data_IF_837725330946
#
_entry.id   IF_837725330946
#
_cell.length_a   1.000
_cell.length_b   1.000
_cell.length_c   1.000
_cell.angle_alpha   90.00
_cell.angle_beta   90.00
_cell.angle_gamma   90.00
#
_symmetry.space_group_name_H-M   'P 1'
#
loop_
_entity.id
_entity.type
_entity.pdbx_description
1 polymer ?
#
# COMPACT_ATOMS: atom_id res chain seq x y z
N UNK A 1 -8.35 -2.77 -2.45
CA UNK A 1 -7.11 -2.34 -2.22
C UNK A 1 -6.60 -1.05 -3.24
N UNK A 2 -7.52 -0.15 -2.98
CA UNK A 2 -7.40 1.17 -3.53
C UNK A 2 -6.51 2.42 -2.85
N UNK A 3 -5.76 1.87 -1.34
CA UNK A 3 -4.78 2.34 -1.42
C UNK A 3 -3.40 2.67 -1.70
N UNK A 4 -3.20 2.47 -3.08
CA UNK A 4 -1.90 2.81 -4.16
C UNK A 4 -1.89 4.41 -4.61
N UNK A 5 -2.92 4.85 -4.78
CA UNK A 5 -2.42 6.15 -4.83
C UNK A 5 -2.60 7.48 -3.54
N UNK A 6 -2.81 6.58 -2.49
CA UNK A 6 -2.42 7.34 -1.20
C UNK A 6 -1.03 7.07 -1.01
N UNK A 7 -0.45 5.75 -1.02
CA UNK A 7 0.89 5.60 -1.06
C UNK A 7 1.71 6.35 -1.99
N UNK A 8 1.16 6.53 -3.23
CA UNK A 8 2.00 7.15 -3.89
C UNK A 8 2.02 8.88 -3.29
N UNK A 9 1.58 9.40 -3.10
CA UNK A 9 1.30 10.55 -2.55
C UNK A 9 2.33 10.52 -1.24
N UNK A 10 1.96 9.64 -0.14
CA UNK A 10 3.05 9.67 1.03
C UNK A 10 4.62 9.65 0.46
N UNK A 11 4.75 8.96 -0.57
CA UNK A 11 6.17 8.23 -1.42
C UNK A 11 6.80 9.75 -1.54
N UNK A 12 5.92 10.74 -2.79
CA UNK A 12 5.87 12.49 -2.77
C UNK A 12 6.61 12.77 -1.91
N UNK A 13 5.97 12.90 -1.12
CA UNK A 13 5.79 14.13 0.27
C UNK A 13 6.94 13.91 1.04
N UNK A 14 7.48 12.34 1.27
CA UNK A 14 8.79 11.66 1.59
C UNK A 14 10.10 12.07 0.98
N UNK A 15 9.85 12.18 -0.52
CA UNK A 15 10.71 12.24 -1.58
C UNK A 15 10.85 13.76 -1.35
N UNK A 16 10.12 14.58 -1.14
CA UNK A 16 10.25 16.23 -0.88
C UNK A 16 10.61 16.90 0.36
N UNK A 17 10.39 16.22 1.25
CA UNK A 17 11.13 16.34 2.56
C UNK A 17 12.90 15.71 2.74
N UNK A 18 12.66 14.54 1.91
CA UNK A 18 14.55 14.49 1.55
C UNK A 18 15.25 15.40 0.88
N UNK A 19 14.60 15.90 -0.21
CA UNK A 19 14.88 16.83 -0.98
C UNK A 19 15.58 17.96 -0.18
N UNK A 20 14.51 18.11 1.06
CA UNK A 20 14.84 19.84 2.45
C UNK A 20 16.09 19.10 3.06
N UNK A 21 15.80 17.90 3.07
CA UNK A 21 16.59 17.51 4.49
C UNK A 21 18.42 17.20 3.38
N UNK A 22 18.31 16.95 2.46
CA UNK A 22 19.60 16.79 1.72
C UNK A 22 20.32 18.42 1.33
N UNK A 23 19.33 19.38 0.68
CA UNK A 23 19.70 20.94 0.87
C UNK A 23 20.24 21.32 2.67
N UNK A 24 19.37 21.04 3.54
CA UNK A 24 20.03 21.44 4.32
C UNK A 24 20.84 21.10 5.21
N UNK A 25 21.10 19.71 5.12
CA UNK A 25 22.84 19.28 5.44
C UNK A 25 23.73 19.50 4.65
N UNK A 26 23.63 19.87 3.53
CA UNK A 26 24.54 20.15 2.68
C UNK A 26 25.35 21.88 2.97
N UNK A 27 24.14 23.04 3.15
CA UNK A 27 24.22 23.90 3.53
C UNK A 27 24.87 24.20 5.25
N UNK A 28 24.75 23.15 5.91
CA UNK A 28 24.74 23.31 7.62
C UNK A 28 26.62 22.56 7.61
N UNK A 29 26.87 21.98 6.49
CA UNK A 29 28.07 20.82 7.16
C UNK A 29 29.17 20.82 6.11
N UNK A 30 28.54 21.68 4.95
CA UNK A 30 29.90 22.06 4.16
C UNK A 30 31.18 22.88 4.55
N UNK A 31 32.19 22.06 4.01
CA UNK A 31 33.41 23.05 4.53
C UNK A 31 33.99 24.22 3.61
N UNK A 32 34.45 25.01 4.53
CA UNK A 32 34.94 25.97 3.33
C UNK A 32 36.10 26.02 3.04
N UNK A 33 36.41 26.22 1.41
CA UNK A 33 37.42 25.67 1.03
C UNK A 33 38.87 27.11 0.37
N UNK A 34 40.12 26.42 1.07
CA UNK A 34 40.82 27.66 0.16
C UNK A 34 41.14 27.67 -1.32
N UNK A 35 40.49 29.10 -1.28
CA UNK A 35 40.70 29.78 -2.69
C UNK A 35 41.80 29.93 -3.63
N UNK A 36 43.02 30.18 -2.72
CA UNK A 36 44.43 30.63 -3.16
C UNK A 36 45.27 30.30 -2.42
N UNK A 37 46.68 29.83 -2.39
CA UNK A 37 47.34 29.98 -0.71
C UNK A 37 47.93 30.98 0.00
N UNK A 38 47.68 32.49 -0.78
CA UNK A 38 47.86 33.27 0.15
C UNK A 38 46.64 33.88 1.19
N UNK A 39 45.05 32.98 0.25
CA UNK A 39 43.92 33.47 1.32
C UNK A 39 43.86 32.26 2.28
N UNK A 40 43.46 32.50 3.85
CA UNK A 40 43.68 31.81 4.60
C UNK A 40 42.04 31.22 5.07
N UNK A 41 41.69 29.78 5.34
CA UNK A 41 40.39 29.70 5.05
C UNK A 41 39.65 30.41 6.79
N UNK A 42 38.64 31.03 6.15
CA UNK A 42 37.77 31.78 6.79
C UNK A 42 37.08 30.75 8.18
N UNK A 43 37.26 30.70 8.99
CA UNK A 43 36.74 29.48 10.45
C UNK A 43 35.84 30.39 10.97
N UNK A 44 34.91 30.31 10.54
CA UNK A 44 33.54 30.87 11.65
C UNK A 44 33.59 29.81 13.28
N UNK A 45 33.78 30.52 14.35
CA UNK A 45 33.49 30.25 15.59
C UNK A 45 32.54 29.23 15.77
N UNK A 46 31.34 29.55 15.19
CA UNK A 46 29.86 28.67 15.16
C UNK A 46 29.67 27.91 14.40
N UNK A 47 30.79 27.55 13.07
CA UNK A 47 30.35 26.57 11.77
C UNK A 47 31.07 25.55 12.22
N UNK A 48 30.13 24.45 12.59
CA UNK A 48 31.15 22.97 12.85
C UNK A 48 30.96 22.28 11.44
N UNK A 49 31.91 22.18 10.75
CA UNK A 49 31.61 21.26 9.61
C UNK A 49 31.79 19.81 9.77
N UNK A 50 31.42 19.16 9.67
CA UNK A 50 31.65 17.27 8.84
C UNK A 50 32.69 17.49 8.83
N UNK A 51 33.55 16.37 9.24
CA UNK A 51 34.89 15.99 8.27
C UNK A 51 34.42 15.43 6.65
N UNK A 52 35.56 15.91 6.12
CA UNK A 52 35.50 15.94 4.60
C UNK A 52 35.21 14.09 4.43
N UNK A 53 35.09 13.33 5.32
CA UNK A 53 35.09 11.70 4.55
C UNK A 53 33.87 11.71 5.15
N UNK A 54 32.70 11.82 6.46
CA UNK A 54 31.62 11.93 6.66
C UNK A 54 30.99 13.09 5.91
N UNK A 55 31.20 13.78 5.79
CA UNK A 55 30.32 14.93 4.46
C UNK A 55 29.94 13.78 3.25
N UNK A 56 31.35 12.93 2.66
CA UNK A 56 31.01 12.52 1.27
C UNK A 56 30.18 11.33 1.76
N UNK A 57 30.44 10.78 3.32
CA UNK A 57 29.24 9.68 3.19
C UNK A 57 28.30 9.74 3.69
N UNK A 58 28.00 10.79 4.01
CA UNK A 58 26.26 11.18 4.35
C UNK A 58 25.69 11.74 2.94
N UNK A 59 26.26 12.23 1.89
CA UNK A 59 26.33 13.03 0.93
C UNK A 59 25.51 11.71 -0.06
N UNK A 60 26.78 10.52 -0.03
CA UNK A 60 26.44 9.62 -0.96
C UNK A 60 25.47 8.31 -0.11
N UNK A 61 24.90 8.51 1.02
CA UNK A 61 24.22 7.90 1.82
C UNK A 61 22.74 8.62 0.86
N UNK A 62 22.49 9.90 1.42
CA UNK A 62 21.26 10.66 0.67
C UNK A 62 20.87 10.32 -0.43
N UNK A 63 21.99 10.77 -1.34
CA UNK A 63 21.82 10.42 -2.99
C UNK A 63 21.01 8.56 -3.37
N UNK A 64 21.71 7.93 -2.48
CA UNK A 64 21.28 6.80 -2.87
C UNK A 64 19.66 6.39 -2.18
N UNK A 65 19.57 7.11 -1.38
CA UNK A 65 18.37 7.01 -0.54
C UNK A 65 17.10 7.63 -1.23
N UNK A 66 17.41 8.27 -1.77
CA UNK A 66 16.70 9.45 -3.10
C UNK A 66 16.37 8.89 -4.29
N UNK A 67 17.41 8.19 -4.65
CA UNK A 67 17.65 7.35 -6.00
C UNK A 67 16.65 6.09 -5.38
N UNK A 68 16.65 5.14 -4.02
CA UNK A 68 15.84 4.44 -3.93
C UNK A 68 14.14 4.63 -3.77
N UNK A 69 13.53 6.07 -3.28
CA UNK A 69 12.65 6.35 -3.36
C UNK A 69 11.87 6.47 -4.54
N UNK A 70 12.91 7.09 -6.02
CA UNK A 70 12.50 7.67 -7.13
C UNK A 70 12.02 6.06 -7.57
N UNK A 71 12.86 5.53 -7.30
CA UNK A 71 12.61 3.39 -7.77
C UNK A 71 11.00 3.33 -7.20
N UNK A 72 11.03 3.41 -5.57
CA UNK A 72 9.66 3.16 -5.59
C UNK A 72 8.66 3.69 -5.64
N UNK A 73 8.78 5.18 -6.00
CA UNK A 73 7.69 5.64 -6.62
C UNK A 73 7.17 5.10 -8.44
N UNK A 74 8.29 4.99 -8.98
CA UNK A 74 8.37 4.67 -10.18
C UNK A 74 7.47 3.10 -10.33
N UNK A 75 7.60 2.48 -9.48
CA UNK A 75 6.87 1.04 -9.05
C UNK A 75 6.03 0.74 -8.81
N UNK A 76 5.30 1.93 -7.97
CA UNK A 76 4.00 2.08 -7.43
C UNK A 76 2.75 2.47 -8.50
N UNK A 77 3.54 3.55 -9.51
CA UNK A 77 3.71 3.96 -10.73
C UNK A 77 2.34 3.13 -11.58
N UNK A 78 3.60 2.32 -11.86
CA UNK A 78 3.34 0.67 -13.11
C UNK A 78 2.51 -0.04 -12.09
N UNK A 79 2.41 0.04 -10.70
CA UNK A 79 1.18 -1.10 -10.16
C UNK A 79 0.02 -0.47 -9.60
N UNK A 80 -0.29 0.91 -10.39
CA UNK A 80 -1.61 1.75 -10.05
C UNK A 80 -2.56 0.93 -10.57
N UNK A 81 -3.87 0.96 -10.40
CA UNK A 81 -4.97 -0.19 -10.62
C UNK A 81 -5.93 0.82 -11.78
N UNK A 82 -6.02 -0.31 -12.54
CA UNK A 82 -6.48 0.76 -14.17
C UNK A 82 -5.55 1.62 -14.36
N UNK A 83 -4.50 1.77 -14.30
CA UNK A 83 -3.75 1.84 -15.95
C UNK A 83 -3.48 1.45 -16.94
N UNK A 84 -3.79 2.63 -17.88
CA UNK A 84 -3.42 1.75 -19.11
C UNK A 84 -4.84 1.42 -19.82
N UNK A 85 -6.33 1.33 -19.05
CA UNK A 85 -7.41 0.58 -19.17
C UNK A 85 -8.14 2.16 -19.60
N UNK A 86 -9.29 2.02 -20.40
CA UNK A 86 -10.08 3.07 -20.89
C UNK A 86 -11.41 2.77 -19.80
N UNK A 87 -11.65 4.22 -19.91
CA UNK A 87 -13.41 4.28 -19.27
C UNK A 87 -14.40 3.37 -19.27
N UNK A 88 -14.13 3.06 -20.43
CA UNK A 88 -15.14 2.19 -21.18
C UNK A 88 -15.32 1.08 -20.79
N UNK A 89 -13.62 0.96 -21.39
CA UNK A 89 -13.53 -0.88 -20.74
C UNK A 89 -13.81 -1.02 -18.92
N UNK A 90 -13.58 0.08 -18.15
CA UNK A 90 -13.48 0.06 -17.07
C UNK A 90 -15.47 0.13 -17.09
N UNK A 91 -15.88 0.64 -17.28
CA UNK A 91 -17.53 0.60 -17.32
C UNK A 91 -18.56 -0.57 -17.48
N UNK A 92 -18.01 -1.26 -18.92
CA UNK A 92 -18.38 -2.10 -19.29
C UNK A 92 -17.84 -3.26 -18.39
N UNK A 93 -16.32 -3.88 -17.66
CA UNK A 93 -16.24 -4.35 -16.60
C UNK A 93 -17.28 -4.32 -15.44
N UNK A 94 -17.56 -3.34 -15.21
CA UNK A 94 -18.59 -2.94 -13.64
C UNK A 94 -19.62 -3.70 -13.91
N UNK A 95 -20.70 -3.72 -15.40
CA UNK A 95 -21.85 -3.87 -15.96
C UNK A 95 -21.61 -5.35 -15.68
N UNK A 96 -20.60 -6.37 -16.34
CA UNK A 96 -20.46 -7.49 -16.66
C UNK A 96 -20.48 -8.04 -15.06
N UNK A 97 -19.60 -7.38 -14.02
CA UNK A 97 -19.86 -8.17 -12.35
C UNK A 97 -20.85 -7.86 -11.77
N UNK A 98 -21.83 -6.60 -12.10
CA UNK A 98 -23.11 -6.55 -11.19
C UNK A 98 -23.76 -7.57 -11.74
N UNK A 99 -23.71 -8.36 -13.49
CA UNK A 99 -24.50 -9.40 -14.01
C UNK A 99 -24.22 -10.19 -13.26
N UNK A 100 -22.53 -10.65 -13.35
CA UNK A 100 -22.42 -11.96 -12.56
C UNK A 100 -22.82 -11.55 -11.02
N UNK A 101 -22.86 -10.96 -10.18
CA UNK A 101 -23.08 -10.66 -9.01
C UNK A 101 -24.47 -11.44 -8.49
N UNK A 102 -25.42 -10.46 -9.45
CA UNK A 102 -26.69 -10.98 -9.47
C UNK A 102 -27.00 -12.26 -9.40
N UNK A 103 -26.39 -12.94 -10.40
CA UNK A 103 -26.79 -14.50 -10.72
C UNK A 103 -26.13 -15.32 -9.67
N UNK A 104 -25.10 -15.27 -8.95
CA UNK A 104 -24.24 -15.88 -7.76
C UNK A 104 -25.11 -15.68 -7.10
N UNK A 105 -25.92 -14.20 -6.46
CA UNK A 105 -26.68 -14.39 -5.58
C UNK A 105 -28.22 -15.09 -5.71
N UNK A 106 -28.46 -15.37 -6.63
CA UNK A 106 -29.74 -15.92 -6.86
C UNK A 106 -29.47 -16.95 -6.67
N UNK A 107 -28.46 -17.69 -7.39
CA UNK A 107 -27.97 -19.15 -6.82
C UNK A 107 -27.76 -19.47 -5.52
N UNK A 108 -26.70 -18.30 -4.78
CA UNK A 108 -27.07 -18.25 -3.47
C UNK A 108 -28.17 -18.42 -2.49
N UNK A 109 -29.46 -17.88 -3.12
CA UNK A 109 -30.80 -17.73 -2.41
C UNK A 109 -31.22 -19.13 -2.84
N UNK A 110 -31.57 -19.98 -3.63
CA UNK A 110 -31.80 -21.23 -4.23
C UNK A 110 -31.42 -22.10 -3.25
N UNK A 111 -29.93 -21.70 -3.39
CA UNK A 111 -29.10 -23.46 -2.20
C UNK A 111 -29.09 -22.76 -0.78
N UNK A 112 -29.92 -21.97 -0.28
CA UNK A 112 -30.23 -21.21 1.45
C UNK A 112 -31.50 -22.49 1.25
N UNK A 113 -32.47 -22.14 0.20
CA UNK A 113 -33.82 -22.50 0.07
C UNK A 113 -33.86 -24.13 0.36
N UNK A 114 -33.13 -24.74 -0.43
CA UNK A 114 -32.90 -26.12 -0.66
C UNK A 114 -32.64 -26.43 0.52
N UNK A 115 -31.16 -25.80 1.44
CA UNK A 115 -30.56 -26.17 2.64
C UNK A 115 -31.61 -25.89 3.65
N UNK A 116 -32.65 -25.23 3.58
CA UNK A 116 -33.70 -24.93 4.95
C UNK A 116 -34.98 -26.28 4.98
N UNK A 117 -35.75 -26.51 3.27
CA UNK A 117 -36.39 -27.61 3.22
C UNK A 117 -35.95 -29.13 3.45
N UNK A 118 -34.40 -29.14 3.22
CA UNK A 118 -33.85 -30.62 3.60
C UNK A 118 -33.16 -31.07 5.33
N UNK A 119 -33.10 -29.55 5.97
CA UNK A 119 -33.08 -29.54 7.41
C UNK A 119 -34.27 -29.26 7.99
N UNK A 120 -35.38 -28.91 7.43
CA UNK A 120 -36.37 -29.45 7.91
C UNK A 120 -37.45 -30.83 8.15
N UNK A 121 -36.98 -31.18 6.62
CA UNK A 121 -37.24 -33.08 6.66
C UNK A 121 -36.43 -33.70 7.52
N UNK A 122 -35.31 -33.47 7.51
CA UNK A 122 -34.83 -33.93 8.50
C UNK A 122 -34.98 -34.13 9.91
N UNK A 123 -34.97 -32.92 10.42
CA UNK A 123 -36.12 -32.51 12.13
C UNK A 123 -37.24 -33.43 11.78
N UNK A 124 -37.96 -33.47 11.28
CA UNK A 124 -39.64 -34.08 11.34
C UNK A 124 -39.14 -35.80 11.50
N UNK A 125 -38.16 -35.83 10.43
CA UNK A 125 -37.41 -37.62 10.57
C UNK A 125 -36.96 -37.88 12.29
N UNK A 126 -36.09 -37.03 12.84
CA UNK A 126 -35.62 -37.39 14.29
C UNK A 126 -36.89 -37.31 14.87
N UNK A 127 -37.49 -36.25 15.05
CA UNK A 127 -39.13 -35.86 15.94
C UNK A 127 -40.00 -37.19 15.57
N UNK A 128 -39.81 -37.93 14.49
CA UNK A 128 -40.77 -39.16 14.52
C UNK A 128 -40.15 -40.29 14.90
N UNK A 129 -38.77 -40.19 15.05
CA UNK A 129 -37.99 -41.81 15.57
C UNK A 129 -38.09 -41.53 17.09
N UNK A 130 -38.04 -40.62 17.26
CA UNK A 130 -37.82 -40.02 18.88
C UNK A 130 -39.33 -40.16 19.30
N UNK A 131 -40.40 -39.79 18.94
CA UNK A 131 -41.82 -40.06 19.42
C UNK A 131 -42.06 -41.61 19.09
N UNK A 132 -41.67 -42.78 18.26
CA UNK A 132 -41.72 -44.01 18.23
C UNK A 132 -41.00 -44.78 19.36
N UNK A 133 -39.89 -44.17 19.92
CA UNK A 133 -39.27 -44.66 20.49
C UNK A 133 -39.83 -44.63 22.29
N UNK A 134 -40.15 -43.40 22.28
CA UNK A 134 -41.00 -43.12 23.38
C UNK A 134 -42.17 -43.98 23.70
N UNK A 135 -42.91 -44.09 22.37
CA UNK A 135 -44.22 -44.48 22.43
C UNK A 135 -43.71 -46.32 22.45
N UNK A 136 -43.06 -46.96 22.66
CA UNK A 136 -42.29 -48.48 22.82
C UNK A 136 -41.59 -48.25 23.79
N UNK A 137 -41.52 -47.47 24.79
CA UNK A 137 -40.96 -47.60 26.26
C UNK A 137 -41.97 -47.44 27.16
N UNK A 138 -42.77 -46.98 27.12
CA UNK A 138 -44.19 -46.62 27.72
C UNK A 138 -45.20 -48.29 27.75
#
# INVERSE_FOLDING_TARGET
MADRLTQLQICLDQLTDMFSAALNYVDQHHDAIVLNAEDPKLVDQNHHPASNAEFTESINELASDIILKTRQILTIIDTLPGVGVTKKEQMDRILQLEKELYDVEMKKKKTIQTKDDLLEWVNELILQISRGIAETRV
#
